data_IF_751222777798
#
_entry.id   IF_751222777798
#
_cell.length_a   1.000
_cell.length_b   1.000
_cell.length_c   1.000
_cell.angle_alpha   90.00
_cell.angle_beta   90.00
_cell.angle_gamma   90.00
#
_symmetry.space_group_name_H-M   'P 1'
#
loop_
_entity.id
_entity.type
_entity.pdbx_description
1 polymer ?
#
# COMPACT_ATOMS: atom_id res chain seq x y z
N UNK A 1 43.36 32.18 20.71
CA UNK A 1 42.54 31.24 21.00
C UNK A 1 42.61 30.49 19.26
N UNK A 2 42.94 29.16 19.35
CA UNK A 2 43.18 28.94 18.81
C UNK A 2 41.95 27.75 18.49
N UNK A 3 40.87 27.63 17.63
CA UNK A 3 39.62 26.67 17.38
C UNK A 3 40.23 25.28 16.85
N UNK A 4 40.26 24.36 17.69
CA UNK A 4 41.24 23.10 17.52
C UNK A 4 40.60 22.46 16.60
N UNK A 5 41.09 21.71 15.07
CA UNK A 5 40.46 21.43 13.99
C UNK A 5 39.31 20.29 15.05
N UNK A 6 39.30 19.47 16.12
CA UNK A 6 38.72 18.64 16.92
C UNK A 6 37.46 19.16 16.97
N UNK A 7 37.70 20.66 17.58
CA UNK A 7 35.79 21.16 18.14
C UNK A 7 35.36 21.03 17.05
N UNK A 8 35.91 21.74 15.78
CA UNK A 8 35.06 21.88 14.75
C UNK A 8 34.31 20.43 13.85
N UNK A 9 34.96 19.52 14.15
CA UNK A 9 34.72 18.07 13.90
C UNK A 9 34.08 17.75 14.33
N UNK A 10 33.84 17.91 15.84
CA UNK A 10 33.00 17.38 17.27
C UNK A 10 31.51 18.33 17.02
N UNK A 11 31.97 19.55 16.52
CA UNK A 11 30.74 20.88 16.59
C UNK A 11 29.49 19.77 15.23
N UNK A 12 30.59 20.04 13.98
CA UNK A 12 29.52 19.23 13.06
C UNK A 12 28.95 18.05 13.19
N UNK A 13 29.64 16.62 13.67
CA UNK A 13 29.07 15.71 14.18
C UNK A 13 27.90 15.95 14.87
N UNK A 14 27.52 16.76 15.55
CA UNK A 14 26.26 17.49 17.12
C UNK A 14 25.38 17.76 15.26
N UNK A 15 25.90 18.97 15.16
CA UNK A 15 24.68 19.03 13.72
C UNK A 15 24.42 18.33 12.86
N UNK A 16 24.94 17.17 12.10
CA UNK A 16 24.26 16.47 11.81
C UNK A 16 23.63 15.40 12.48
N UNK A 17 24.04 14.67 13.61
CA UNK A 17 23.47 14.08 14.35
C UNK A 17 21.89 14.66 14.50
N UNK A 18 21.82 15.74 14.76
CA UNK A 18 20.48 16.78 15.38
C UNK A 18 19.61 17.25 13.80
N UNK A 19 19.91 17.50 12.70
CA UNK A 19 19.21 17.58 11.75
C UNK A 19 18.74 15.72 11.32
N UNK A 20 19.59 14.97 11.43
CA UNK A 20 19.14 13.36 10.89
C UNK A 20 17.66 13.14 12.10
N UNK A 21 17.86 13.17 13.77
CA UNK A 21 16.68 12.99 14.23
C UNK A 21 15.96 13.97 14.07
N UNK A 22 15.70 15.02 13.77
CA UNK A 22 15.14 16.24 13.28
C UNK A 22 13.80 15.47 11.36
N UNK A 23 15.04 14.77 10.60
CA UNK A 23 14.32 14.50 9.93
C UNK A 23 13.60 12.72 9.85
N UNK A 24 14.34 12.25 11.01
CA UNK A 24 13.50 10.94 11.60
C UNK A 24 12.12 11.33 12.33
N UNK A 25 12.50 12.24 13.19
CA UNK A 25 10.92 12.80 13.72
C UNK A 25 9.81 13.00 12.52
N UNK A 26 10.10 13.73 11.57
CA UNK A 26 9.53 14.79 10.88
C UNK A 26 8.72 13.47 10.07
N UNK A 27 9.49 12.45 9.73
CA UNK A 27 9.31 11.03 8.80
C UNK A 27 8.20 10.09 9.82
N UNK A 28 8.63 10.20 10.82
CA UNK A 28 7.13 8.90 11.73
C UNK A 28 5.94 9.54 11.78
N UNK A 29 6.30 11.20 11.76
CA UNK A 29 5.17 11.98 12.20
C UNK A 29 3.95 11.95 10.75
N UNK A 30 4.60 12.09 9.88
CA UNK A 30 4.31 11.88 7.91
C UNK A 30 3.61 10.19 8.19
N UNK A 31 4.20 9.57 8.52
CA UNK A 31 3.77 8.26 8.20
C UNK A 31 2.87 8.01 9.40
N UNK A 32 2.44 8.39 10.66
CA UNK A 32 1.63 8.18 11.59
C UNK A 32 0.53 9.17 10.80
N UNK A 33 0.47 10.14 10.42
CA UNK A 33 -0.36 10.61 9.63
C UNK A 33 -1.50 9.84 8.34
N UNK A 34 -0.48 9.41 7.85
CA UNK A 34 -1.23 8.76 6.57
C UNK A 34 -1.60 7.27 6.65
N UNK A 35 -1.13 7.05 7.74
CA UNK A 35 -1.81 5.56 8.74
C UNK A 35 -2.87 5.95 9.08
N UNK A 36 -3.07 6.90 10.04
CA UNK A 36 -4.29 6.97 10.39
C UNK A 36 -5.31 7.84 9.46
N UNK A 37 -5.19 8.54 8.48
CA UNK A 37 -6.09 8.47 7.43
C UNK A 37 -6.28 7.61 6.60
N UNK A 38 -5.25 6.63 6.38
CA UNK A 38 -5.78 5.24 5.51
C UNK A 38 -6.90 4.42 6.16
N UNK A 39 -6.80 4.49 7.67
CA UNK A 39 -7.65 3.35 8.61
C UNK A 39 -9.22 4.63 8.05
N UNK A 40 -9.40 5.58 8.47
CA UNK A 40 -10.20 6.43 8.56
C UNK A 40 -11.23 6.77 7.10
N UNK A 41 -10.39 6.72 5.62
CA UNK A 41 -11.10 6.87 4.93
C UNK A 41 -11.47 5.51 4.31
N UNK A 42 -10.78 3.97 4.73
CA UNK A 42 -10.97 2.59 4.45
C UNK A 42 -11.98 2.34 4.71
N UNK A 43 -12.64 2.75 6.40
CA UNK A 43 -13.58 2.60 6.93
C UNK A 43 -15.39 3.18 5.99
N UNK A 44 -15.57 4.11 5.48
CA UNK A 44 -16.49 4.45 4.88
C UNK A 44 -16.27 4.19 3.34
N UNK A 45 -15.25 3.75 3.03
CA UNK A 45 -15.34 2.86 1.80
C UNK A 45 -15.50 1.81 1.80
N UNK A 46 -15.25 0.68 2.46
CA UNK A 46 -15.87 -0.15 2.74
C UNK A 46 -17.20 -0.31 2.80
N UNK A 47 -17.68 0.48 3.71
CA UNK A 47 -19.15 0.52 3.46
C UNK A 47 -19.26 0.87 2.18
N UNK A 48 -19.68 2.05 1.56
CA UNK A 48 -19.67 2.08 -0.38
C UNK A 48 -19.66 1.52 -0.51
N UNK A 49 -18.66 0.51 -0.63
CA UNK A 49 -18.42 -0.72 -1.56
C UNK A 49 -19.39 -2.12 -1.60
N UNK A 50 -19.34 -2.12 -0.19
CA UNK A 50 -20.53 -2.86 0.23
C UNK A 50 -21.77 -2.95 0.11
N UNK A 51 -22.16 -1.44 0.08
CA UNK A 51 -23.61 -0.87 -0.31
C UNK A 51 -23.70 -1.65 -1.98
N UNK A 52 -22.45 -0.87 -2.39
CA UNK A 52 -22.46 -1.00 -4.27
C UNK A 52 -22.79 -2.84 -4.59
N UNK A 53 -22.03 -3.29 -4.06
CA UNK A 53 -21.98 -4.45 -4.59
C UNK A 53 -23.54 -5.51 -4.17
N UNK A 54 -24.26 -4.95 -2.60
CA UNK A 54 -25.41 -5.26 -2.30
C UNK A 54 -26.79 -4.76 -3.66
N UNK A 55 -26.29 -3.76 -3.76
CA UNK A 55 -26.90 -2.78 -5.36
C UNK A 55 -26.66 -3.80 -6.34
N UNK A 56 -25.88 -4.25 -6.83
CA UNK A 56 -25.02 -4.39 -8.24
C UNK A 56 -26.17 -5.78 -8.31
N UNK A 57 -26.39 -6.62 -6.90
CA UNK A 57 -27.31 -7.74 -7.17
C UNK A 57 -28.61 -7.87 -7.78
N UNK A 58 -29.10 -6.65 -7.60
CA UNK A 58 -30.62 -6.49 -7.81
C UNK A 58 -30.77 -5.45 -8.94
N UNK A 59 -29.67 -4.79 -9.63
CA UNK A 59 -29.79 -4.09 -10.92
C UNK A 59 -29.44 -4.69 -11.97
N UNK A 60 -29.45 -3.86 -13.07
CA UNK A 60 -29.75 -4.72 -14.82
C UNK A 60 -29.43 -3.05 -15.52
N UNK A 61 -28.92 -3.61 -16.72
CA UNK A 61 -28.83 -2.66 -17.63
C UNK A 61 -27.79 -1.78 -17.11
N UNK A 62 -28.09 0.23 -17.42
CA UNK A 62 -27.19 1.21 -17.39
C UNK A 62 -26.52 1.27 -15.95
N UNK A 63 -28.13 0.75 -14.88
CA UNK A 63 -27.74 1.23 -13.45
C UNK A 63 -26.52 0.10 -13.16
N UNK A 64 -26.54 -1.06 -13.83
CA UNK A 64 -25.89 -1.77 -13.07
C UNK A 64 -24.11 -1.53 -13.37
N UNK A 65 -23.96 -0.68 -14.68
CA UNK A 65 -22.78 -0.39 -15.28
C UNK A 65 -22.64 0.84 -14.46
N UNK A 66 -23.07 1.44 -13.79
CA UNK A 66 -22.85 2.66 -13.03
C UNK A 66 -22.53 2.17 -11.67
N UNK A 67 -23.00 1.09 -11.17
CA UNK A 67 -22.42 0.37 -9.95
C UNK A 67 -21.32 -0.04 -9.86
N UNK A 68 -21.20 -0.64 -11.22
CA UNK A 68 -19.52 -1.02 -11.57
C UNK A 68 -18.19 -0.50 -11.71
N UNK A 69 -18.93 0.90 -12.30
CA UNK A 69 -17.75 2.31 -12.24
C UNK A 69 -17.80 2.45 -10.48
N UNK A 70 -18.82 2.59 -9.82
CA UNK A 70 -18.20 2.97 -8.79
C UNK A 70 -17.53 1.98 -7.58
N UNK A 71 -17.96 0.73 -7.92
CA UNK A 71 -16.67 -0.39 -7.27
C UNK A 71 -15.45 -0.84 -7.41
N UNK A 72 -14.91 -0.14 -9.09
CA UNK A 72 -13.83 -0.27 -9.58
C UNK A 72 -12.87 1.21 -9.18
N UNK A 73 -13.21 2.34 -9.13
CA UNK A 73 -13.24 3.32 -8.73
C UNK A 73 -12.70 3.38 -7.18
N UNK A 74 -13.57 2.99 -6.80
CA UNK A 74 -13.48 2.47 -4.92
C UNK A 74 -12.67 1.84 -4.57
N UNK A 75 -12.30 0.82 -5.43
CA UNK A 75 -11.24 -0.50 -5.05
C UNK A 75 -10.36 0.74 -5.46
N UNK A 76 -9.87 1.17 -6.92
CA UNK A 76 -8.67 2.05 -7.04
C UNK A 76 -8.16 3.06 -5.79
N UNK A 77 -9.25 3.69 -5.35
CA UNK A 77 -9.00 4.57 -4.02
C UNK A 77 -8.46 3.93 -3.43
N UNK A 78 -9.05 3.17 -2.91
CA UNK A 78 -7.72 1.84 -1.92
C UNK A 78 -6.79 1.53 -1.85
N UNK A 79 -6.56 0.86 -3.07
CA UNK A 79 -5.50 0.36 -3.31
C UNK A 79 -4.39 1.96 -4.04
N UNK A 80 -4.36 3.33 -4.21
CA UNK A 80 -4.13 4.19 -4.02
C UNK A 80 -3.85 4.40 -2.84
N UNK A 81 -4.52 4.78 -2.04
CA UNK A 81 -3.99 5.05 -0.16
C UNK A 81 -2.94 3.86 0.31
N UNK A 82 -3.34 2.91 -0.10
CA UNK A 82 -2.59 1.64 0.59
C UNK A 82 -1.01 2.15 0.02
N UNK A 83 -1.07 2.35 -1.46
CA UNK A 83 0.75 2.40 -1.99
C UNK A 83 1.00 3.80 -1.64
N UNK A 84 0.59 4.63 -1.15
CA UNK A 84 1.18 5.68 -0.75
C UNK A 84 1.25 5.21 0.97
N UNK A 85 0.89 5.11 1.36
CA UNK A 85 1.98 4.38 2.75
C UNK A 85 2.53 3.19 2.82
N UNK A 86 2.92 2.70 1.42
CA UNK A 86 3.86 1.78 1.81
C UNK A 86 4.96 2.48 1.13
N UNK A 87 5.05 3.53 -0.02
CA UNK A 87 5.95 4.09 0.12
C UNK A 87 6.57 5.29 1.77
N UNK A 88 5.88 5.48 2.28
CA UNK A 88 6.01 6.23 3.02
C UNK A 88 6.89 5.22 4.08
N UNK A 89 6.82 4.04 4.35
CA UNK A 89 7.37 2.70 4.95
C UNK A 89 8.00 2.58 4.88
N UNK A 90 8.27 2.22 3.58
CA UNK A 90 9.95 1.80 2.57
C UNK A 90 11.17 2.73 2.51
N UNK A 91 10.49 4.50 2.23
CA UNK A 91 11.25 5.29 2.52
C UNK A 91 11.69 5.51 4.18
N UNK A 92 11.49 5.08 5.20
CA UNK A 92 11.58 4.74 6.67
C UNK A 92 12.47 3.97 6.89
N UNK A 93 12.67 2.62 5.87
CA UNK A 93 13.03 1.44 6.18
C UNK A 93 12.18 0.77 7.43
N UNK A 94 11.03 1.14 7.31
CA UNK A 94 9.84 0.64 8.39
C UNK A 94 9.32 -0.34 7.61
N UNK A 95 9.00 -0.71 6.49
CA UNK A 95 8.11 -1.93 6.03
C UNK A 95 8.36 -3.10 6.84
N UNK A 96 6.80 -3.15 7.58
CA UNK A 96 7.15 -4.14 8.44
C UNK A 96 6.55 -5.40 7.77
N UNK A 97 7.69 -6.56 7.84
CA UNK A 97 7.67 -7.88 6.85
C UNK A 97 6.87 -8.95 8.21
N UNK A 98 5.27 -9.08 7.94
CA UNK A 98 5.26 -10.27 8.92
C UNK A 98 5.08 -11.35 8.18
N UNK A 99 6.21 -12.38 8.87
CA UNK A 99 6.72 -13.82 8.66
C UNK A 99 5.95 -14.57 9.63
N UNK A 100 4.94 -15.41 8.17
CA UNK A 100 4.10 -16.39 9.13
C UNK A 100 4.07 -17.43 8.52
N UNK A 101 3.30 -18.61 8.82
CA UNK A 101 3.80 -19.67 7.58
C UNK A 101 2.13 -20.01 6.68
N UNK A 102 2.61 -20.02 5.71
CA UNK A 102 1.46 -19.82 4.45
C UNK A 102 1.54 -20.94 4.13
N UNK A 103 0.08 -21.37 3.17
CA UNK A 103 -0.05 -22.53 2.40
C UNK A 103 0.48 -21.79 0.53
N UNK A 104 1.60 -22.39 0.49
CA UNK A 104 1.99 -21.80 -1.15
C UNK A 104 1.36 -22.29 -2.22
N UNK A 105 0.36 -23.43 -1.69
CA UNK A 105 -0.08 -23.64 -3.27
C UNK A 105 -1.39 -22.92 -3.05
N UNK A 106 -1.97 -22.28 -2.28
CA UNK A 106 -3.18 -21.68 -2.12
C UNK A 106 -2.59 -20.16 -2.72
N UNK A 107 -2.03 -19.61 -1.92
CA UNK A 107 -0.99 -18.43 -3.04
C UNK A 107 -0.54 -18.51 -4.22
N UNK A 108 -0.05 -19.50 -4.69
CA UNK A 108 -0.15 -19.42 -6.28
C UNK A 108 -1.31 -19.63 -6.99
N UNK A 109 -2.49 -20.43 -6.18
CA UNK A 109 -4.03 -20.39 -6.93
C UNK A 109 -4.52 -18.91 -6.90
N UNK A 110 -4.24 -18.26 -6.27
CA UNK A 110 -4.80 -17.08 -6.12
C UNK A 110 -4.33 -16.08 -6.70
N UNK A 111 -2.97 -15.88 -6.98
CA UNK A 111 -2.07 -15.09 -7.68
C UNK A 111 -2.49 -15.81 -9.82
N UNK A 112 -3.21 -16.98 -9.60
CA UNK A 112 -2.47 -17.80 -11.08
C UNK A 112 -4.39 -17.60 -11.44
N UNK A 113 -5.86 -17.42 -10.28
CA UNK A 113 -6.85 -17.00 -11.27
C UNK A 113 -6.53 -15.25 -11.74
N UNK A 114 -5.95 -14.54 -10.80
CA UNK A 114 -5.86 -13.36 -11.55
C UNK A 114 -5.02 -12.87 -12.56
N UNK A 115 -3.72 -13.68 -12.69
CA UNK A 115 -3.39 -13.94 -14.08
C UNK A 115 -3.64 -14.16 -15.37
N UNK A 116 -4.73 -15.92 -15.07
CA UNK A 116 -5.40 -15.87 -15.98
C UNK A 116 -6.18 -15.31 -16.45
N UNK A 117 -7.23 -14.30 -16.19
CA UNK A 117 -8.03 -12.96 -16.60
C UNK A 117 -7.23 -12.08 -17.29
N UNK A 118 -6.28 -11.64 -16.98
CA UNK A 118 -5.15 -10.89 -17.39
C UNK A 118 -4.90 -11.61 -18.77
N UNK A 119 -4.08 -12.50 -19.06
CA UNK A 119 -3.85 -12.99 -19.93
C UNK A 119 -4.67 -13.56 -21.31
N UNK A 120 -5.68 -13.71 -20.65
CA UNK A 120 -7.02 -14.19 -21.35
C UNK A 120 -7.22 -12.72 -21.91
N UNK A 121 -7.52 -11.87 -21.42
CA UNK A 121 -7.64 -10.59 -21.95
C UNK A 121 -6.76 -9.56 -23.24
N UNK A 122 -5.37 -10.50 -22.99
CA UNK A 122 -4.29 -9.99 -23.94
C UNK A 122 -3.96 -11.20 -25.06
N UNK A 123 -4.90 -12.59 -25.33
CA UNK A 123 -4.31 -13.26 -25.97
C UNK A 123 -3.65 -14.41 -25.37
N UNK A 124 -2.78 -14.19 -24.50
CA UNK A 124 -1.51 -15.20 -23.94
C UNK A 124 -1.73 -15.89 -23.17
N UNK A 125 -0.70 -16.92 -23.90
CA UNK A 125 -1.36 -18.67 -22.79
C UNK A 125 -0.13 -18.06 -21.54
N UNK A 126 -0.97 -18.76 -20.31
CA UNK A 126 -0.84 -18.95 -18.87
C UNK A 126 -0.72 -19.42 -18.65
N UNK A 127 0.53 -20.85 -17.98
CA UNK A 127 0.70 -21.84 -17.33
C UNK A 127 1.16 -21.72 -15.81
N UNK A 128 0.58 -22.42 -15.08
CA UNK A 128 1.52 -22.76 -13.59
C UNK A 128 1.89 -24.15 -13.32
N UNK A 129 2.86 -24.37 -13.07
CA UNK A 129 3.32 -25.82 -12.47
C UNK A 129 3.42 -25.75 -11.00
N UNK A 130 2.74 -26.23 -9.89
CA UNK A 130 3.29 -26.99 -8.58
C UNK A 130 3.80 -27.48 -8.24
N UNK A 131 4.88 -28.11 -8.23
CA UNK A 131 5.57 -29.15 -7.56
C UNK A 131 5.30 -29.46 -6.14
N UNK A 132 4.89 -30.99 -6.32
CA UNK A 132 3.69 -31.33 -4.90
C UNK A 132 4.89 -31.61 -3.72
#
# INVERSE_FOLDING_TARGET
MSTDPSDAVQAQERQLRLAQARAEEGSRARIAFLANMSHEIRTPLTAILGFAETLGERLTGHDLELVRIIQRNGEQLVQLISDVLDIALAESGSLPINVCACDATRVLTDISDRMRIRAEGKGVAFCVEIDA
#
